data_IF_449907716670
#
_entry.id   IF_449907716670
#
_cell.length_a   1.000
_cell.length_b   1.000
_cell.length_c   1.000
_cell.angle_alpha   90.00
_cell.angle_beta   90.00
_cell.angle_gamma   90.00
#
_symmetry.space_group_name_H-M   'P 1'
#
loop_
_entity.id
_entity.type
_entity.pdbx_description
1 polymer ?
#
# COMPACT_ATOMS: atom_id res chain seq x y z
N UNK A 1 -2.51 3.58 33.54
CA UNK A 1 -1.81 2.35 32.63
C UNK A 1 -2.77 1.30 32.69
N UNK A 2 -3.40 1.38 31.50
CA UNK A 2 -4.24 0.18 30.96
C UNK A 2 -3.65 -0.47 30.50
N UNK A 3 -2.83 -1.67 31.05
CA UNK A 3 -1.83 -3.24 30.47
C UNK A 3 -2.72 -3.54 29.44
N UNK A 4 -2.93 -3.96 28.12
CA UNK A 4 -3.81 -4.52 27.64
C UNK A 4 -3.35 -6.01 28.12
N UNK A 5 -3.84 -6.83 28.12
CA UNK A 5 -3.78 -8.37 28.62
C UNK A 5 -4.13 -9.45 27.41
N UNK A 6 -2.96 -9.33 26.32
CA UNK A 6 -3.48 -10.22 25.03
C UNK A 6 -4.19 -11.52 25.89
N UNK A 7 -5.60 -11.78 25.15
CA UNK A 7 -6.19 -13.55 25.86
C UNK A 7 -6.65 -14.12 24.75
N UNK A 8 -6.44 -15.09 24.86
CA UNK A 8 -7.08 -15.96 24.01
C UNK A 8 -7.85 -15.78 23.32
N UNK A 9 -8.98 -14.95 23.91
CA UNK A 9 -9.95 -14.57 22.63
C UNK A 9 -9.58 -13.20 21.89
N UNK A 10 -8.36 -12.56 22.06
CA UNK A 10 -7.57 -11.63 21.49
C UNK A 10 -7.10 -12.59 20.25
N UNK A 11 -6.44 -13.26 20.39
CA UNK A 11 -5.62 -14.42 19.69
C UNK A 11 -6.49 -14.94 18.58
N UNK A 12 -8.04 -15.83 19.01
CA UNK A 12 -8.79 -15.54 18.28
C UNK A 12 -9.60 -15.02 17.41
N UNK A 13 -9.92 -13.80 17.74
CA UNK A 13 -10.40 -12.49 17.07
C UNK A 13 -9.11 -12.30 16.14
N UNK A 14 -8.08 -12.15 16.23
CA UNK A 14 -7.10 -11.39 15.62
C UNK A 14 -6.96 -12.78 13.81
N UNK A 15 -6.82 -14.19 14.50
CA UNK A 15 -6.89 -15.35 13.04
C UNK A 15 -7.93 -14.64 12.74
N UNK A 16 -9.42 -14.93 13.11
CA UNK A 16 -10.61 -14.69 12.72
C UNK A 16 -10.58 -13.58 11.36
N UNK A 17 -10.54 -12.31 12.13
CA UNK A 17 -9.81 -10.77 11.27
C UNK A 17 -8.72 -11.26 10.08
N UNK A 18 -7.82 -11.73 10.39
CA UNK A 18 -6.75 -12.36 9.08
C UNK A 18 -6.94 -13.01 8.28
N UNK A 19 -7.97 -14.08 8.25
CA UNK A 19 -8.91 -15.30 7.77
C UNK A 19 -10.00 -14.42 6.66
N UNK A 20 -10.84 -13.53 7.45
CA UNK A 20 -11.33 -12.77 6.32
C UNK A 20 -10.86 -11.73 5.17
N UNK A 21 -10.10 -11.29 6.05
CA UNK A 21 -9.03 -10.50 5.11
C UNK A 21 -8.13 -10.92 3.91
N UNK A 22 -8.06 -12.38 4.58
CA UNK A 22 -7.54 -13.14 2.90
C UNK A 22 -8.17 -14.16 2.16
N UNK A 23 -9.66 -13.83 2.65
CA UNK A 23 -10.63 -14.92 1.48
C UNK A 23 -11.67 -13.85 1.08
N UNK A 24 -12.63 -14.46 0.17
CA UNK A 24 -13.66 -13.54 -0.23
C UNK A 24 -14.42 -13.37 0.90
N UNK A 25 -15.66 -12.44 0.59
CA UNK A 25 -15.58 -11.66 -0.63
C UNK A 25 -15.05 -10.42 -0.57
N UNK A 26 -13.88 -10.60 0.58
CA UNK A 26 -12.68 -9.16 0.97
C UNK A 26 -11.78 -9.36 -0.13
N UNK A 27 -11.05 -10.51 -0.51
CA UNK A 27 -10.11 -10.82 -1.03
C UNK A 27 -10.38 -11.49 -2.73
N UNK A 28 -10.38 -11.04 -3.48
CA UNK A 28 -11.09 -11.37 -4.80
C UNK A 28 -9.50 -11.89 -5.84
N UNK A 29 -9.65 -12.04 -7.13
CA UNK A 29 -9.27 -12.30 -8.53
C UNK A 29 -8.99 -10.73 -9.12
N UNK A 30 -7.91 -10.48 -9.58
CA UNK A 30 -8.21 -9.66 -10.58
C UNK A 30 -9.02 -9.50 -11.42
N UNK A 31 -9.62 -8.50 -11.94
CA UNK A 31 -10.21 -7.94 -13.44
C UNK A 31 -9.48 -7.47 -14.21
N UNK A 32 -9.07 -7.91 -14.91
CA UNK A 32 -7.90 -7.00 -15.77
C UNK A 32 -8.96 -6.04 -16.70
N UNK A 33 -9.96 -5.93 -16.93
CA UNK A 33 -10.79 -5.00 -18.00
C UNK A 33 -11.53 -4.12 -16.67
N UNK A 34 -11.14 -4.28 -15.20
CA UNK A 34 -10.80 -2.64 -14.24
C UNK A 34 -9.64 -2.51 -14.11
N UNK A 35 -9.44 -0.74 -13.63
CA UNK A 35 -8.60 0.04 -13.30
C UNK A 35 -8.36 -0.74 -12.02
N UNK A 36 -6.98 -0.83 -11.92
CA UNK A 36 -6.22 -1.06 -10.29
C UNK A 36 -6.05 0.64 -9.69
N UNK A 37 -5.96 0.46 -8.19
CA UNK A 37 -6.19 1.75 -7.44
C UNK A 37 -4.89 0.80 -6.48
N UNK A 38 -4.11 1.60 -6.40
CA UNK A 38 -2.57 1.32 -5.43
C UNK A 38 -2.37 2.32 -4.22
N UNK A 39 -3.23 1.65 -3.17
CA UNK A 39 -3.15 2.30 -2.05
C UNK A 39 -1.85 2.51 -1.18
N UNK A 40 -0.82 3.17 -1.01
CA UNK A 40 0.28 3.06 -0.32
C UNK A 40 0.39 3.68 1.00
N UNK A 41 0.82 3.66 1.63
CA UNK A 41 1.54 4.53 3.14
C UNK A 41 2.88 3.82 3.51
N UNK A 42 3.32 5.19 4.07
CA UNK A 42 5.06 4.67 4.91
C UNK A 42 4.65 5.33 6.34
N UNK A 43 5.04 4.33 7.05
CA UNK A 43 5.79 4.72 8.62
C UNK A 43 6.71 5.08 8.87
N UNK A 44 7.52 5.16 10.02
CA UNK A 44 8.72 5.10 10.57
C UNK A 44 9.38 3.76 10.79
N UNK A 45 8.80 2.81 10.18
CA UNK A 45 9.61 1.26 10.13
C UNK A 45 9.24 0.41 9.23
N UNK A 46 8.50 1.10 8.35
CA UNK A 46 8.04 0.01 7.23
C UNK A 46 7.30 0.92 5.92
N UNK A 47 7.13 -0.18 4.68
CA UNK A 47 6.26 0.36 3.57
C UNK A 47 5.08 -0.26 3.69
N UNK A 48 4.02 0.28 3.27
CA UNK A 48 2.75 -0.96 3.10
C UNK A 48 1.94 -0.71 1.94
N UNK A 49 1.38 -1.43 0.86
CA UNK A 49 0.63 -1.16 0.00
C UNK A 49 -0.51 -2.17 -0.31
N UNK A 50 -1.68 -1.77 -0.66
CA UNK A 50 -2.61 -2.17 -1.23
C UNK A 50 -3.35 -2.09 -2.35
N UNK A 51 -3.22 -3.10 -3.44
CA UNK A 51 -3.38 -3.59 -4.35
C UNK A 51 -5.18 -3.66 -5.03
N UNK A 52 -6.09 -2.68 -5.01
CA UNK A 52 -7.97 -2.88 -4.85
C UNK A 52 -8.23 -2.69 -6.61
N UNK A 53 -9.37 -2.88 -6.53
CA UNK A 53 -9.95 -2.35 -7.80
C UNK A 53 -11.44 -2.03 -7.51
N UNK A 54 -12.34 -0.91 -7.69
CA UNK A 54 -13.44 -0.56 -7.70
C UNK A 54 -14.19 -0.72 -8.55
N UNK A 55 -15.38 -1.58 -8.48
CA UNK A 55 -16.74 -2.26 -9.21
C UNK A 55 -17.81 -2.21 -8.91
N UNK A 56 -18.83 -2.46 -9.64
CA UNK A 56 -20.18 -2.70 -9.40
C UNK A 56 -20.25 -1.99 -7.99
N UNK A 57 -20.10 -0.60 -7.53
CA UNK A 57 -19.94 0.18 -5.98
C UNK A 57 -19.32 -0.30 -4.99
N UNK A 58 -17.94 -1.67 -5.04
CA UNK A 58 -17.70 -2.46 -4.34
C UNK A 58 -16.39 -2.47 -4.12
N UNK A 59 -15.49 -2.59 -3.51
CA UNK A 59 -14.24 -2.29 -3.36
C UNK A 59 -13.44 -3.95 -3.01
N UNK A 60 -12.24 -4.19 -3.82
CA UNK A 60 -12.38 -5.87 -3.55
C UNK A 60 -10.40 -5.21 -3.75
N UNK A 61 -10.15 -5.94 -2.60
CA UNK A 61 -8.79 -6.35 -2.54
C UNK A 61 -8.02 -7.36 -3.41
N UNK A 62 -7.00 -7.08 -3.74
CA UNK A 62 -6.59 -8.00 -5.18
C UNK A 62 -5.28 -8.84 -4.10
N UNK A 63 -4.52 -7.91 -3.97
CA UNK A 63 -3.24 -8.32 -2.83
C UNK A 63 -2.86 -7.04 -1.69
N UNK A 64 -2.38 -7.79 -0.43
CA UNK A 64 -1.92 -6.70 0.19
C UNK A 64 0.26 -6.77 0.30
N UNK A 65 0.32 -5.76 0.20
CA UNK A 65 2.26 -6.08 0.52
C UNK A 65 2.75 -5.19 1.73
N UNK A 66 3.68 -5.43 2.33
CA UNK A 66 4.41 -4.87 2.78
C UNK A 66 6.02 -5.14 3.41
N UNK A 67 6.77 -4.20 3.79
CA UNK A 67 8.11 -4.61 4.45
C UNK A 67 8.72 -3.58 5.23
N UNK A 68 9.81 -3.91 6.06
CA UNK A 68 10.10 -3.03 6.83
C UNK A 68 11.74 -2.67 6.17
N UNK A 69 11.77 -1.18 6.85
CA UNK A 69 12.70 -0.16 6.36
C UNK A 69 14.22 -0.48 6.70
N UNK A 70 15.35 -0.47 6.04
CA UNK A 70 16.56 -0.64 6.12
C UNK A 70 17.00 0.40 6.85
N UNK A 71 17.94 0.70 7.78
CA UNK A 71 18.67 1.46 8.69
C UNK A 71 18.63 2.69 7.90
N UNK A 72 19.18 2.66 6.47
CA UNK A 72 19.46 3.49 5.61
C UNK A 72 18.03 4.60 5.06
N UNK A 73 16.68 3.68 5.12
CA UNK A 73 15.76 4.23 4.64
C UNK A 73 14.91 4.48 5.99
N UNK A 74 15.03 4.16 7.18
CA UNK A 74 14.38 4.74 8.26
C UNK A 74 15.04 6.60 8.52
N UNK A 75 16.50 6.95 7.80
CA UNK A 75 16.77 8.54 7.74
C UNK A 75 15.90 9.03 7.16
N UNK A 76 14.97 8.58 6.39
CA UNK A 76 14.21 9.32 5.18
C UNK A 76 13.33 10.00 5.91
N UNK A 77 13.13 11.55 4.80
CA UNK A 77 12.02 12.20 5.41
C UNK A 77 10.34 11.66 5.17
N UNK A 78 9.91 12.13 5.83
CA UNK A 78 8.45 11.61 5.80
C UNK A 78 7.63 11.45 3.88
N UNK A 79 7.93 12.63 3.56
CA UNK A 79 7.84 12.82 2.25
C UNK A 79 9.05 11.29 1.01
N UNK A 80 10.14 11.86 1.57
CA UNK A 80 11.07 10.62 0.86
C UNK A 80 10.26 9.48 1.28
N UNK A 81 9.87 8.62 2.35
CA UNK A 81 9.26 7.32 2.89
C UNK A 81 8.39 7.38 1.77
N UNK A 82 6.93 8.43 1.55
CA UNK A 82 6.17 8.06 1.12
C UNK A 82 6.54 7.78 -0.41
N UNK A 83 7.44 8.09 -1.13
CA UNK A 83 7.87 8.39 -2.66
C UNK A 83 8.36 6.90 -2.59
N UNK A 84 9.28 6.48 -1.84
CA UNK A 84 9.72 5.37 -1.54
C UNK A 84 8.47 4.10 -1.38
N UNK A 85 7.82 4.17 -1.58
CA UNK A 85 6.28 3.10 -0.90
C UNK A 85 5.80 3.13 -2.02
N UNK A 86 5.25 4.22 -2.74
CA UNK A 86 5.04 4.56 -4.35
C UNK A 86 6.02 3.42 -5.42
N UNK A 87 7.34 3.47 -5.13
CA UNK A 87 8.39 3.00 -6.18
C UNK A 87 8.54 1.39 -5.75
N UNK A 88 8.41 1.48 -4.78
CA UNK A 88 8.56 0.15 -4.44
C UNK A 88 7.29 -0.81 -5.16
N UNK A 89 6.04 -0.42 -4.60
CA UNK A 89 4.71 -1.12 -4.73
C UNK A 89 4.53 -1.24 -6.20
N UNK A 90 4.72 -0.20 -6.68
CA UNK A 90 4.45 -0.43 -8.17
C UNK A 90 5.62 -1.26 -8.90
N UNK A 91 6.46 -1.56 -8.28
CA UNK A 91 7.91 -2.44 -8.28
C UNK A 91 7.27 -4.32 -8.17
N UNK A 92 6.77 -4.11 -7.06
CA UNK A 92 6.03 -4.99 -6.05
C UNK A 92 4.66 -5.09 -7.29
N UNK A 93 4.16 -5.03 -7.45
CA UNK A 93 2.59 -5.11 -8.14
C UNK A 93 2.83 -5.23 -9.86
N UNK A 94 4.06 -5.31 -10.19
CA UNK A 94 4.31 -4.94 -11.56
C UNK A 94 3.51 -6.29 -12.32
N UNK A 95 3.57 -7.30 -11.82
CA UNK A 95 2.70 -8.73 -12.63
C UNK A 95 1.33 -7.86 -12.85
N UNK A 96 0.42 -7.31 -12.07
CA UNK A 96 -0.83 -6.88 -12.13
C UNK A 96 -0.90 -5.09 -13.45
N UNK A 97 -0.15 -4.43 -13.08
CA UNK A 97 -0.35 -3.18 -13.24
C UNK A 97 0.06 -2.60 -14.29
N UNK A 98 1.50 -3.44 -14.79
CA UNK A 98 2.13 -3.13 -15.79
C UNK A 98 1.43 -2.56 -17.50
N UNK A 99 0.74 -3.66 -17.40
CA UNK A 99 -0.17 -3.02 -18.76
C UNK A 99 -1.01 -2.42 -18.41
N UNK A 100 -1.68 -2.28 -17.22
CA UNK A 100 -2.56 -1.54 -16.97
C UNK A 100 -2.77 0.26 -16.31
N UNK A 101 -3.90 1.07 -16.49
CA UNK A 101 -3.70 2.29 -16.26
C UNK A 101 -4.01 1.96 -14.14
N UNK A 102 -3.52 2.76 -13.58
CA UNK A 102 -3.68 2.38 -12.12
C UNK A 102 -3.85 4.14 -11.83
N UNK A 103 -4.53 4.47 -10.67
CA UNK A 103 -4.85 5.30 -9.88
C UNK A 103 -3.88 5.26 -8.64
N UNK A 104 -2.87 5.47 -8.26
CA UNK A 104 -2.31 5.77 -7.07
C UNK A 104 -2.98 6.83 -5.70
N UNK A 105 -3.00 6.20 -4.49
CA UNK A 105 -3.79 7.36 -3.26
C UNK A 105 -2.85 6.92 -2.43
N UNK A 106 -2.22 7.80 -2.08
CA UNK A 106 -1.00 8.67 -0.70
C UNK A 106 -2.18 9.43 0.00
N UNK A 107 -2.13 9.84 1.36
CA UNK A 107 -2.13 10.58 2.75
C UNK A 107 -1.06 12.11 2.20
N UNK A 108 0.05 11.69 1.25
CA UNK A 108 0.91 12.82 1.16
C UNK A 108 0.77 13.62 0.55
N UNK A 109 0.04 14.67 0.46
CA UNK A 109 -0.53 16.10 -0.39
C UNK A 109 1.20 16.26 -1.26
N UNK A 110 1.83 16.59 -0.12
CA UNK A 110 3.47 16.76 -1.26
C UNK A 110 3.65 15.88 -2.48
N UNK A 111 3.27 14.91 -2.43
CA UNK A 111 3.58 14.27 -3.52
C UNK A 111 2.95 14.33 -5.02
N UNK A 112 1.23 15.03 -5.32
CA UNK A 112 0.93 15.75 -6.13
C UNK A 112 1.92 16.75 -6.92
N UNK A 113 2.24 17.73 -6.56
CA UNK A 113 3.81 17.59 -7.14
C UNK A 113 4.41 17.16 -8.32
N UNK A 114 4.61 15.75 -7.85
CA UNK A 114 5.59 14.74 -8.72
C UNK A 114 4.88 14.88 -9.71
N UNK A 115 3.57 15.49 -10.36
CA UNK A 115 2.78 14.82 -11.51
C UNK A 115 3.34 15.76 -12.24
N UNK A 116 3.38 17.02 -12.10
CA UNK A 116 3.66 18.26 -12.74
C UNK A 116 5.15 18.86 -13.09
N UNK A 117 5.95 17.98 -11.95
CA UNK A 117 7.70 18.53 -12.20
C UNK A 117 8.29 17.93 -13.29
N UNK A 118 9.26 19.01 -14.29
CA UNK A 118 9.52 18.69 -15.40
C UNK A 118 10.95 18.23 -14.53
N UNK A 119 11.71 19.00 -13.74
CA UNK A 119 12.87 18.47 -13.40
C UNK A 119 12.77 18.13 -11.54
N UNK A 120 12.25 16.75 -11.69
CA UNK A 120 12.63 16.55 -10.45
C UNK A 120 14.11 15.82 -9.94
N UNK A 121 14.36 16.37 -8.70
CA UNK A 121 16.29 16.32 -8.41
C UNK A 121 16.61 15.40 -7.02
N UNK A 122 17.49 15.11 -7.18
CA UNK A 122 17.45 14.16 -5.86
C UNK A 122 17.10 12.71 -5.63
N UNK A 123 16.92 11.98 -5.04
CA UNK A 123 16.34 10.89 -4.42
C UNK A 123 15.05 11.02 -5.03
N UNK A 124 14.28 11.69 -4.99
CA UNK A 124 12.65 12.19 -5.51
C UNK A 124 12.65 11.76 -7.02
N UNK A 125 13.75 12.01 -7.93
CA UNK A 125 14.06 11.88 -8.84
C UNK A 125 14.36 10.54 -9.61
N UNK A 126 14.50 9.34 -8.88
CA UNK A 126 15.05 7.82 -9.14
C UNK A 126 14.08 6.95 -8.30
#
# INVERSE_FOLDING_TARGET
>A
NHHLRWSNECTEAFKTLKKKLTTAPIMNTPNFEQPFILEVDAFEYGLSAILTQEYDDKKYVIAYASRTLSAIERRYGAIEREALTIVWATKHFRVYIETSKILIRSDCKALQWLRNTKDVTGRLAR
#
